data_IF_535809977962
#
_entry.id   IF_535809977962
#
_cell.length_a   1.000
_cell.length_b   1.000
_cell.length_c   1.000
_cell.angle_alpha   90.00
_cell.angle_beta   90.00
_cell.angle_gamma   90.00
#
_symmetry.space_group_name_H-M   'P 1'
#
loop_
_entity.id
_entity.type
_entity.pdbx_description
1 polymer ?
#
# COMPACT_ATOMS: atom_id res chain seq x y z
N UNK A 1 14.56 -63.57 -11.49
CA UNK A 1 12.96 -62.36 -11.82
C UNK A 1 12.60 -61.14 -10.86
N UNK A 2 12.89 -61.72 -9.48
CA UNK A 2 12.82 -60.56 -8.33
C UNK A 2 13.23 -59.08 -8.53
N UNK A 3 14.68 -59.71 -8.63
CA UNK A 3 15.56 -57.95 -8.58
C UNK A 3 14.87 -56.89 -9.83
N UNK A 4 14.35 -57.05 -10.60
CA UNK A 4 13.85 -56.09 -12.14
C UNK A 4 12.83 -55.02 -11.02
N UNK A 5 11.95 -55.86 -10.41
CA UNK A 5 10.49 -55.59 -9.59
C UNK A 5 10.75 -54.23 -8.42
N UNK A 6 11.75 -54.67 -8.26
CA UNK A 6 12.40 -53.81 -6.63
C UNK A 6 13.13 -52.82 -7.60
N UNK A 7 13.93 -52.70 -8.53
CA UNK A 7 14.33 -51.37 -8.97
C UNK A 7 13.53 -50.50 -9.20
N UNK A 8 12.31 -51.10 -10.36
CA UNK A 8 11.18 -50.22 -10.69
C UNK A 8 10.35 -49.64 -9.97
N UNK A 9 10.57 -49.89 -8.39
CA UNK A 9 9.49 -49.37 -7.44
C UNK A 9 10.11 -48.27 -6.75
N UNK A 10 11.47 -48.84 -7.06
CA UNK A 10 12.46 -47.40 -5.83
C UNK A 10 12.47 -46.69 -6.75
N UNK A 11 12.64 -46.31 -8.77
CA UNK A 11 12.45 -45.69 -9.18
C UNK A 11 11.69 -44.65 -9.24
N UNK A 12 10.05 -45.38 -9.45
CA UNK A 12 9.16 -44.38 -9.49
C UNK A 12 8.39 -43.59 -7.97
N UNK A 13 9.45 -44.32 -6.75
CA UNK A 13 8.96 -43.65 -5.53
C UNK A 13 9.83 -42.90 -5.36
N UNK A 14 11.21 -42.56 -6.19
CA UNK A 14 11.99 -41.14 -6.68
C UNK A 14 11.86 -40.06 -7.11
N UNK A 15 10.65 -40.71 -8.27
CA UNK A 15 10.34 -40.21 -9.54
C UNK A 15 9.07 -39.15 -8.81
N UNK A 16 8.62 -39.40 -7.95
CA UNK A 16 7.14 -39.26 -6.68
C UNK A 16 8.00 -38.04 -5.94
N UNK A 17 9.27 -38.62 -5.24
CA UNK A 17 9.52 -37.69 -4.31
C UNK A 17 9.96 -36.58 -5.33
N UNK A 18 10.91 -36.65 -6.06
CA UNK A 18 11.24 -35.61 -6.61
C UNK A 18 10.28 -34.32 -7.15
N UNK A 19 9.17 -35.12 -8.03
CA UNK A 19 7.71 -34.21 -8.14
C UNK A 19 6.77 -33.33 -7.08
N UNK A 20 7.48 -34.04 -6.27
CA UNK A 20 6.79 -33.53 -5.04
C UNK A 20 7.25 -32.39 -4.50
N UNK A 21 8.87 -32.29 -4.36
CA UNK A 21 9.85 -31.62 -4.05
C UNK A 21 10.06 -30.38 -4.71
N UNK A 22 9.74 -30.74 -6.23
CA UNK A 22 9.47 -29.54 -7.25
C UNK A 22 8.12 -28.77 -7.28
N UNK A 23 7.13 -29.46 -6.92
CA UNK A 23 5.66 -28.61 -6.68
C UNK A 23 6.10 -27.87 -5.40
N UNK A 24 6.66 -28.58 -4.03
CA UNK A 24 6.97 -27.61 -2.68
C UNK A 24 8.08 -26.36 -3.41
N UNK A 25 8.90 -26.59 -4.08
CA UNK A 25 9.80 -25.78 -4.53
C UNK A 25 9.14 -24.28 -5.56
N UNK A 26 8.09 -24.58 -5.94
CA UNK A 26 6.98 -23.87 -6.93
C UNK A 26 6.46 -23.13 -6.12
N UNK A 27 5.62 -23.53 -4.96
CA UNK A 27 4.36 -23.08 -4.32
C UNK A 27 5.71 -22.25 -3.54
N UNK A 28 6.77 -22.81 -2.48
CA UNK A 28 7.36 -21.79 -1.91
C UNK A 28 7.97 -20.44 -2.83
N UNK A 29 8.04 -20.82 -3.74
CA UNK A 29 8.80 -19.58 -4.44
C UNK A 29 7.69 -18.99 -5.49
N UNK A 30 6.17 -19.25 -4.90
CA UNK A 30 5.36 -18.69 -5.24
C UNK A 30 4.16 -17.41 -4.24
N UNK A 31 5.26 -17.42 -2.91
CA UNK A 31 4.45 -16.49 -2.19
C UNK A 31 5.08 -15.03 -3.00
N UNK A 32 4.57 -14.08 -3.48
CA UNK A 32 5.52 -13.01 -4.03
C UNK A 32 5.71 -12.52 -2.77
N UNK A 33 7.08 -12.10 -2.78
CA UNK A 33 7.71 -11.03 -1.96
C UNK A 33 7.17 -9.97 -1.76
N UNK A 34 6.26 -10.36 -0.38
CA UNK A 34 4.99 -8.74 -0.43
C UNK A 34 5.53 -7.83 -0.17
N UNK A 35 7.02 -7.15 -0.62
CA UNK A 35 7.87 -6.18 -0.66
C UNK A 35 7.68 -6.19 -1.97
N UNK A 36 7.39 -6.93 -3.56
CA UNK A 36 6.83 -6.80 -4.35
C UNK A 36 5.78 -5.87 -4.99
N UNK A 37 4.37 -6.67 -3.69
CA UNK A 37 2.99 -5.66 -3.98
C UNK A 37 3.07 -4.77 -3.37
N UNK A 38 4.07 -4.23 -2.35
CA UNK A 38 4.01 -2.62 -1.82
C UNK A 38 3.85 -1.83 -2.68
N UNK A 39 5.07 -1.61 -3.31
CA UNK A 39 5.06 -0.52 -4.80
C UNK A 39 3.59 -0.80 -5.65
N UNK A 40 3.35 -2.09 -6.39
CA UNK A 40 2.12 -1.37 -7.11
C UNK A 40 1.08 -0.84 -6.18
N UNK A 41 0.86 -1.17 -5.25
CA UNK A 41 -0.47 -1.03 -3.74
C UNK A 41 -0.32 0.16 -3.70
N UNK A 42 0.93 1.03 -3.12
CA UNK A 42 1.62 2.10 -2.59
C UNK A 42 1.32 3.16 -3.87
N UNK A 43 1.58 3.04 -5.18
CA UNK A 43 1.43 3.93 -5.72
C UNK A 43 -0.20 3.93 -6.25
N UNK A 44 -1.26 2.89 -6.13
CA UNK A 44 -2.92 3.27 -6.36
C UNK A 44 -3.39 3.98 -5.04
N UNK A 45 -2.73 3.78 -3.75
CA UNK A 45 -3.21 4.31 -2.41
C UNK A 45 -3.06 5.92 -2.95
N UNK A 46 -1.78 6.21 -3.19
CA UNK A 46 -1.57 7.33 -3.81
C UNK A 46 -2.25 8.59 -4.68
N UNK A 47 -2.64 7.41 -5.65
CA UNK A 47 -3.31 8.21 -7.01
C UNK A 47 -5.11 8.19 -6.36
N UNK A 48 -5.44 7.01 -5.69
CA UNK A 48 -6.82 6.88 -5.24
C UNK A 48 -6.86 8.70 -3.78
N UNK A 49 -5.85 8.45 -2.59
CA UNK A 49 -5.85 9.82 -2.31
C UNK A 49 -6.19 11.37 -3.03
N UNK A 50 -5.16 10.90 -4.21
CA UNK A 50 -4.87 12.25 -4.76
C UNK A 50 -6.35 12.84 -5.30
N UNK A 51 -7.12 11.29 -5.58
CA UNK A 51 -8.26 12.05 -6.35
C UNK A 51 -9.27 12.24 -5.19
N UNK A 52 -9.22 11.79 -4.16
CA UNK A 52 -10.29 12.17 -2.97
C UNK A 52 -9.76 13.59 -2.53
N UNK A 53 -8.50 14.08 -1.94
CA UNK A 53 -7.84 15.14 -1.73
C UNK A 53 -8.88 16.02 -3.02
N UNK A 54 -8.83 16.08 -4.24
CA UNK A 54 -9.19 16.92 -5.31
C UNK A 54 -10.81 16.96 -5.09
N UNK A 55 -11.50 15.86 -5.03
CA UNK A 55 -12.88 15.75 -4.75
C UNK A 55 -13.70 16.88 -3.30
N UNK A 56 -12.16 16.86 -2.17
CA UNK A 56 -12.58 17.73 -1.06
C UNK A 56 -12.57 18.92 -1.28
N UNK A 57 -11.29 19.44 -2.29
CA UNK A 57 -11.30 20.77 -2.37
C UNK A 57 -11.68 21.21 -3.19
N UNK A 58 -12.84 20.45 -4.22
CA UNK A 58 -13.94 21.18 -4.68
C UNK A 58 -15.01 21.30 -4.40
N UNK A 59 -15.65 20.60 -3.34
CA UNK A 59 -16.90 21.05 -2.28
C UNK A 59 -16.10 21.97 -1.43
N UNK A 60 -14.75 22.09 -0.76
CA UNK A 60 -14.51 23.39 0.46
C UNK A 60 -14.76 24.79 -0.61
N UNK A 61 -14.19 24.14 -1.92
CA UNK A 61 -14.35 25.92 -2.77
C UNK A 61 -15.95 26.19 -2.77
N UNK A 62 -16.99 25.12 -3.24
CA UNK A 62 -18.20 25.70 -3.27
C UNK A 62 -18.83 25.60 -1.89
N UNK A 63 -18.74 25.43 -1.16
CA UNK A 63 -19.40 25.42 0.56
C UNK A 63 -18.69 26.77 1.09
N UNK A 64 -17.66 26.78 1.16
CA UNK A 64 -16.53 28.53 1.76
C UNK A 64 -17.36 28.40 3.39
N UNK A 65 -16.42 26.76 3.88
CA UNK A 65 -16.34 26.50 5.38
C UNK A 65 -14.87 26.33 5.35
N UNK A 66 -14.69 26.14 6.82
CA UNK A 66 -13.55 25.46 7.33
C UNK A 66 -13.28 24.21 8.05
N UNK A 67 -14.96 23.51 7.16
CA UNK A 67 -15.10 22.10 7.09
C UNK A 67 -15.90 21.46 5.84
N UNK A 68 -15.74 20.49 5.37
CA UNK A 68 -16.65 20.14 4.03
C UNK A 68 -17.24 18.76 4.88
N UNK A 69 -18.58 17.97 4.93
CA UNK A 69 -18.94 16.64 5.19
C UNK A 69 -18.61 16.27 3.96
N UNK A 70 -17.56 14.85 3.87
CA UNK A 70 -16.86 13.87 2.42
C UNK A 70 -17.25 12.55 3.48
N UNK A 71 -18.41 11.81 2.19
CA UNK A 71 -18.64 10.44 2.77
C UNK A 71 -19.34 10.28 4.10
N UNK A 72 -19.78 10.69 4.91
CA UNK A 72 -20.64 10.69 6.19
C UNK A 72 -19.02 11.40 7.38
N UNK A 73 -17.99 12.02 7.09
CA UNK A 73 -17.11 12.13 7.65
C UNK A 73 -17.26 14.14 7.57
N UNK A 74 -16.20 14.68 8.20
CA UNK A 74 -16.04 15.85 8.73
C UNK A 74 -14.92 16.18 8.34
N UNK A 75 -14.22 17.11 7.01
CA UNK A 75 -13.07 16.98 7.01
C UNK A 75 -12.75 18.66 7.13
N UNK A 76 -11.60 18.55 8.11
CA UNK A 76 -11.28 20.04 8.33
C UNK A 76 -9.95 20.78 7.25
N UNK A 77 -10.34 21.96 6.67
CA UNK A 77 -10.11 22.60 5.89
C UNK A 77 -9.42 23.95 6.03
N UNK A 78 -8.31 23.84 5.73
CA UNK A 78 -7.25 25.18 5.97
C UNK A 78 -7.84 26.22 5.26
N UNK A 79 -6.88 27.54 5.09
CA UNK A 79 -7.04 29.02 4.57
C UNK A 79 -7.21 28.64 3.14
N UNK A 80 -6.19 27.86 2.50
CA UNK A 80 -6.17 27.09 1.30
C UNK A 80 -7.12 26.25 0.33
N UNK A 81 -8.00 25.63 1.62
CA UNK A 81 -9.28 25.04 0.74
C UNK A 81 -8.76 23.95 0.88
N UNK A 82 -7.69 23.40 1.29
CA UNK A 82 -7.00 21.79 1.55
C UNK A 82 -7.48 21.40 2.82
N UNK A 83 -7.39 20.27 3.06
CA UNK A 83 -7.60 19.48 4.41
C UNK A 83 -6.45 19.43 5.13
N UNK A 84 -7.30 20.02 6.34
CA UNK A 84 -6.03 20.56 7.44
C UNK A 84 -5.82 19.21 8.13
N UNK A 85 -4.74 19.10 9.21
CA UNK A 85 -4.24 18.30 10.25
C UNK A 85 -5.39 17.52 11.23
N UNK A 86 -5.37 16.61 11.75
CA UNK A 86 -3.86 15.86 11.48
C UNK A 86 -4.30 14.72 10.73
N UNK A 87 -2.69 14.43 10.30
CA UNK A 87 -2.89 13.46 9.08
C UNK A 87 -3.64 11.88 9.28
N UNK A 88 -3.34 10.84 10.48
CA UNK A 88 -4.27 9.70 10.82
C UNK A 88 -5.07 9.97 10.30
N UNK A 89 -6.11 10.78 10.54
CA UNK A 89 -7.50 10.86 10.10
C UNK A 89 -7.62 10.63 9.15
N UNK A 90 -7.08 11.90 7.94
CA UNK A 90 -7.09 11.95 6.83
C UNK A 90 -7.00 10.27 5.91
N UNK A 91 -6.71 9.44 6.18
CA UNK A 91 -6.22 8.52 5.36
C UNK A 91 -7.14 7.57 5.30
N UNK A 92 -8.12 7.40 7.21
CA UNK A 92 -9.32 7.00 7.11
C UNK A 92 -10.19 7.07 6.91
N UNK A 93 -10.27 8.45 6.85
CA UNK A 93 -11.28 8.98 6.17
C UNK A 93 -11.80 9.23 4.59
N UNK A 94 -10.24 8.86 4.16
CA UNK A 94 -10.78 8.45 2.42
C UNK A 94 -10.76 7.31 2.44
N UNK A 95 -10.97 6.03 3.37
CA UNK A 95 -11.67 5.36 3.03
C UNK A 95 -10.02 4.19 2.78
N UNK A 96 -9.20 4.47 3.03
CA UNK A 96 -7.68 3.79 2.47
C UNK A 96 -7.29 2.60 3.45
N UNK A 97 -6.96 1.37 3.33
CA UNK A 97 -6.90 0.43 3.96
C UNK A 97 -6.02 0.42 5.02
N UNK A 98 -5.97 0.30 6.08
CA UNK A 98 -4.52 0.21 7.27
C UNK A 98 -3.35 -0.35 7.12
N UNK A 99 -3.75 -1.34 5.88
CA UNK A 99 -2.26 -2.04 5.49
C UNK A 99 -2.13 -2.13 3.91
N UNK A 100 -1.43 -2.12 3.36
CA UNK A 100 -0.78 -2.48 2.16
C UNK A 100 0.12 -3.78 1.80
N UNK A 101 -0.02 -4.52 1.00
CA UNK A 101 0.42 -5.88 0.93
C UNK A 101 0.72 -6.75 2.30
N UNK A 102 -0.19 -6.67 3.40
CA UNK A 102 0.21 -7.51 4.29
C UNK A 102 0.68 -6.49 5.41
N UNK A 103 1.75 -5.13 4.90
CA UNK A 103 2.35 -4.45 5.78
C UNK A 103 1.29 -3.33 6.57
N UNK A 104 1.66 -2.74 7.71
CA UNK A 104 0.89 -1.54 8.18
C UNK A 104 1.40 -0.22 7.35
N UNK A 105 0.55 0.39 7.33
CA UNK A 105 0.61 2.09 7.43
C UNK A 105 1.02 2.71 7.57
N UNK A 106 2.51 3.37 7.87
CA UNK A 106 3.06 4.35 8.99
C UNK A 106 2.22 5.86 8.36
N UNK A 107 1.77 6.65 9.63
CA UNK A 107 1.16 7.59 9.11
C UNK A 107 1.91 8.39 10.17
N UNK A 108 2.36 9.53 9.71
CA UNK A 108 3.57 10.27 10.78
C UNK A 108 3.21 11.87 10.64
N UNK A 109 3.58 12.79 11.32
CA UNK A 109 3.73 14.02 11.11
C UNK A 109 5.16 14.55 10.91
N UNK A 110 5.74 15.15 9.89
CA UNK A 110 7.26 15.44 9.22
C UNK A 110 7.30 16.61 9.13
N UNK A 111 7.23 17.42 10.86
CA UNK A 111 7.69 18.94 10.68
C UNK A 111 6.19 19.72 9.93
N UNK A 112 6.44 19.88 8.27
CA UNK A 112 5.87 20.31 7.33
C UNK A 112 4.71 19.86 6.64
N UNK A 113 4.61 18.58 6.78
CA UNK A 113 3.91 17.30 5.89
C UNK A 113 3.76 16.28 6.52
N UNK A 114 2.58 15.20 6.43
CA UNK A 114 1.66 14.34 6.37
C UNK A 114 2.82 13.36 5.37
N UNK A 115 3.55 12.36 5.98
CA UNK A 115 4.54 10.79 5.71
C UNK A 115 3.12 9.89 5.63
N UNK A 116 2.73 9.09 4.65
CA UNK A 116 2.39 7.78 4.83
C UNK A 116 2.87 6.29 3.82
N UNK A 117 3.44 5.87 4.64
CA UNK A 117 4.72 5.18 4.24
C UNK A 117 4.24 3.26 4.57
N UNK A 118 5.18 2.32 3.81
CA UNK A 118 4.91 1.31 4.37
C UNK A 118 6.47 0.78 3.95
N UNK A 119 7.09 0.53 4.92
CA UNK A 119 8.48 0.47 5.25
C UNK A 119 9.21 1.16 4.50
N UNK A 120 10.26 1.35 3.86
CA UNK A 120 10.94 2.50 2.68
C UNK A 120 9.59 3.18 1.50
N UNK A 121 9.20 2.89 1.21
CA UNK A 121 8.09 3.33 0.61
C UNK A 121 7.00 3.88 0.90
N UNK A 122 6.81 5.29 0.28
CA UNK A 122 5.25 6.19 0.63
C UNK A 122 5.35 6.99 -0.25
N UNK A 123 4.82 7.98 0.23
CA UNK A 123 4.21 9.51 -0.30
C UNK A 123 4.01 10.59 0.72
N UNK A 124 4.58 11.95 0.47
CA UNK A 124 4.44 13.03 1.32
C UNK A 124 3.18 14.07 0.81
N UNK A 125 2.22 14.80 2.03
CA UNK A 125 0.88 15.00 1.50
C UNK A 125 1.37 16.98 2.14
N UNK A 126 1.64 17.42 1.54
CA UNK A 126 1.80 19.14 2.20
C UNK A 126 0.37 20.08 2.50
N UNK A 127 -0.06 20.26 3.67
CA UNK A 127 -1.50 20.57 4.09
C UNK A 127 -1.62 21.50 3.36
N UNK A 128 -0.47 22.66 3.46
CA UNK A 128 -0.41 24.31 3.06
C UNK A 128 -0.77 24.46 1.79
N UNK A 129 -0.15 23.53 0.63
CA UNK A 129 0.28 23.41 -0.37
C UNK A 129 -0.88 22.55 -0.95
N UNK A 130 -1.63 21.40 -0.89
CA UNK A 130 -2.47 20.38 -0.85
C UNK A 130 -1.24 19.07 -2.22
N UNK A 131 -0.03 19.27 -2.32
CA UNK A 131 0.81 18.56 -2.66
C UNK A 131 1.22 17.31 -2.77
N UNK A 132 1.36 16.59 -3.38
CA UNK A 132 1.36 15.50 -2.93
C UNK A 132 3.05 14.65 -3.89
N UNK A 133 3.51 14.23 -3.14
CA UNK A 133 4.90 13.72 -3.93
C UNK A 133 5.72 12.18 -3.42
N UNK A 134 5.87 11.25 -4.22
CA UNK A 134 6.02 9.71 -3.69
C UNK A 134 7.44 10.10 -3.83
N UNK A 135 8.29 8.82 -2.66
CA UNK A 135 9.21 8.79 -2.41
C UNK A 135 10.22 7.33 -3.21
N UNK A 136 10.91 7.69 -4.07
CA UNK A 136 11.67 6.97 -4.47
C UNK A 136 12.91 6.39 -3.59
N UNK A 137 13.02 5.54 -3.38
CA UNK A 137 14.52 4.32 -3.15
C UNK A 137 15.62 5.48 -3.43
N UNK A 138 16.69 6.27 -2.91
CA UNK A 138 17.72 6.34 -2.84
C UNK A 138 18.07 8.47 -3.09
N UNK A 139 16.95 8.80 -2.45
CA UNK A 139 16.99 10.49 -2.81
C UNK A 139 17.59 11.09 -0.85
N UNK A 140 18.51 9.77 -0.57
CA UNK A 140 18.82 10.14 0.75
C UNK A 140 19.94 10.08 1.12
N UNK A 141 20.87 10.35 0.97
CA UNK A 141 22.26 9.87 1.40
C UNK A 141 23.66 10.84 0.45
#
# INVERSE_FOLDING_TARGET
>A
MVTAVIYQRRLRLLAVLVVVLLLVATLLSLSPDDKALAGPWMGQAQQSFIKELDQVRVLAMAQKGQAVTWQGHSIAINEDGWPAPPCDGLWQDFGLPPSLGGDEVQISWQGDFCRFAVEEEGFDYWPHSGRVEAFKQGEGQ
#
